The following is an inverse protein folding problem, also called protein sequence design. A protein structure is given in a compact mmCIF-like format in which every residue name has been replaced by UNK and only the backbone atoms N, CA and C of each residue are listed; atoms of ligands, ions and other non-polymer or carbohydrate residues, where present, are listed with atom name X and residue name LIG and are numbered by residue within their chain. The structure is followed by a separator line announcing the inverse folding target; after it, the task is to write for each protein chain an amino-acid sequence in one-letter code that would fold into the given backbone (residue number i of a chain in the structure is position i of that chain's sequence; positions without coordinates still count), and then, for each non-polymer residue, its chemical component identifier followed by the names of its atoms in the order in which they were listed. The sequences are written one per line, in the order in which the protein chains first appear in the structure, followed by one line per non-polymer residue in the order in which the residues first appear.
data_IF_816802660579
#
_entry.id   IF_816802660579
#
_cell.length_a   1.000
_cell.length_b   1.000
_cell.length_c   1.000
_cell.angle_alpha   90.00
_cell.angle_beta   90.00
_cell.angle_gamma   90.00
#
_symmetry.space_group_name_H-M   'P 1'
#
loop_
_entity.id
_entity.type
_entity.pdbx_description
1 polymer ?
#
# COMPACT_ATOMS: atom_id res chain seq x y z
N UNK A 1 -7.91 -16.44 8.61
CA UNK A 1 -6.89 -15.79 8.42
C UNK A 1 -6.03 -15.17 8.49
N UNK A 2 -5.18 -14.14 9.64
CA UNK A 2 -4.59 -13.18 9.38
C UNK A 2 -2.84 -12.99 9.06
N UNK A 3 -2.56 -13.76 9.99
CA UNK A 3 -0.95 -14.06 9.52
C UNK A 3 -0.37 -14.44 8.03
N UNK A 4 -1.25 -14.98 7.47
CA UNK A 4 -1.26 -15.47 6.11
C UNK A 4 -0.88 -14.10 5.20
N UNK A 5 -1.85 -13.31 5.29
CA UNK A 5 -1.96 -11.67 4.68
C UNK A 5 -1.05 -11.17 5.55
N UNK A 6 -0.33 -11.43 7.04
CA UNK A 6 0.52 -10.04 7.18
C UNK A 6 2.28 -10.93 6.83
N UNK A 7 1.89 -11.71 6.76
CA UNK A 7 3.59 -12.24 5.74
C UNK A 7 3.73 -12.33 4.66
N UNK A 8 2.72 -11.41 3.63
CA UNK A 8 3.08 -11.38 2.20
C UNK A 8 4.28 -9.44 2.12
N UNK A 9 4.36 -9.03 3.68
CA UNK A 9 5.26 -8.09 3.51
C UNK A 9 6.49 -8.69 4.14
N UNK A 10 7.56 -7.16 4.64
CA UNK A 10 8.67 -7.67 5.25
C UNK A 10 9.91 -9.01 5.15
N UNK A 11 9.89 -9.33 3.95
CA UNK A 11 10.64 -10.07 4.03
C UNK A 11 12.28 -9.78 3.06
N UNK A 12 13.06 -11.42 4.03
CA UNK A 12 14.43 -10.56 3.10
C UNK A 12 15.39 -9.91 4.36
N UNK A 13 14.69 -9.85 5.43
CA UNK A 13 15.21 -8.71 6.63
C UNK A 13 14.70 -7.37 6.65
N UNK A 14 13.96 -7.21 5.20
CA UNK A 14 13.66 -5.86 5.02
C UNK A 14 12.06 -5.59 5.90
N UNK A 15 12.14 -4.42 6.34
CA UNK A 15 10.64 -3.87 6.73
C UNK A 15 9.47 -3.97 6.24
N UNK A 16 8.32 -4.03 6.46
CA UNK A 16 7.18 -4.09 5.88
C UNK A 16 6.09 -3.56 6.60
N UNK A 17 5.00 -2.96 6.38
CA UNK A 17 3.60 -2.32 6.86
C UNK A 17 2.47 -3.40 6.59
N UNK A 18 1.91 -3.89 7.56
CA UNK A 18 0.23 -4.10 7.27
C UNK A 18 -0.94 -3.30 8.24
N UNK A 19 -1.63 -2.37 7.30
CA UNK A 19 -2.63 -1.37 7.97
C UNK A 19 -4.00 -2.36 8.09
N UNK A 20 -4.79 -2.35 9.35
CA UNK A 20 -6.03 -3.40 9.25
C UNK A 20 -7.10 -2.32 9.59
N UNK A 21 -8.26 -2.79 8.92
CA UNK A 21 -9.41 -1.73 9.63
C UNK A 21 -10.29 -3.02 10.06
N UNK A 22 -11.24 -2.28 10.65
CA UNK A 22 -12.24 -2.97 11.85
C UNK A 22 -13.26 -2.23 11.89
N UNK A 23 -14.30 -2.62 11.80
CA UNK A 23 -15.54 -1.91 12.16
C UNK A 23 -15.92 -2.13 14.17
N UNK A 24 -16.85 -1.45 14.42
CA UNK A 24 -16.97 -1.44 15.89
C UNK A 24 -17.56 -2.86 16.37
N UNK A 25 -18.57 -3.51 15.47
CA UNK A 25 -19.10 -4.75 15.46
C UNK A 25 -18.45 -5.85 15.99
N UNK A 26 -17.04 -5.49 15.19
CA UNK A 26 -15.72 -6.96 15.18
C UNK A 26 -15.19 -6.46 15.83
N UNK A 27 -15.08 -6.25 17.06
CA UNK A 27 -13.72 -5.98 17.94
C UNK A 27 -13.29 -7.19 18.73
N UNK A 28 -14.09 -8.26 18.79
CA UNK A 28 -13.77 -9.38 19.41
C UNK A 28 -13.36 -10.39 18.23
N UNK A 29 -13.54 -9.70 16.90
CA UNK A 29 -11.93 -10.98 15.85
C UNK A 29 -10.53 -10.24 16.09
N UNK A 30 -10.41 -9.16 16.59
CA UNK A 30 -9.63 -8.43 16.67
C UNK A 30 -8.41 -8.74 17.99
N UNK A 31 -9.76 -8.87 19.38
CA UNK A 31 -9.28 -9.76 20.53
C UNK A 31 -8.62 -11.29 20.12
N UNK A 32 -9.55 -11.82 19.10
CA UNK A 32 -9.09 -13.58 19.12
C UNK A 32 -7.75 -13.42 18.13
N UNK A 33 -7.17 -12.26 17.06
CA UNK A 33 -6.25 -12.22 16.29
C UNK A 33 -5.44 -12.30 17.37
N UNK A 34 -5.10 -10.93 18.46
CA UNK A 34 -4.37 -10.48 18.78
C UNK A 34 -4.12 -11.86 20.11
N UNK A 35 -4.75 -12.32 20.72
CA UNK A 35 -4.52 -13.63 21.64
C UNK A 35 -3.95 -14.91 20.38
N UNK A 36 -4.30 -15.00 19.09
CA UNK A 36 -3.90 -15.82 18.72
C UNK A 36 -2.04 -15.73 18.18
N UNK A 37 -1.71 -14.16 18.13
CA UNK A 37 -0.53 -14.04 17.47
C UNK A 37 0.44 -13.48 18.96
N UNK A 38 -0.68 -13.48 20.61
CA UNK A 38 0.51 -12.85 21.37
C UNK A 38 0.70 -11.84 21.31
N UNK A 39 0.05 -10.79 20.57
CA UNK A 39 0.70 -9.20 20.58
C UNK A 39 -0.46 -8.35 20.40
N UNK A 40 -0.43 -6.91 20.93
CA UNK A 40 -1.43 -6.54 20.60
C UNK A 40 -0.76 -5.75 19.58
N UNK A 41 -2.28 -5.42 18.67
CA UNK A 41 -2.23 -4.51 17.51
C UNK A 41 -2.65 -3.00 17.82
N UNK A 42 -1.07 -2.04 17.74
CA UNK A 42 -1.65 -0.51 17.78
C UNK A 42 -2.96 -0.29 16.98
N UNK A 43 -3.56 0.65 17.68
CA UNK A 43 -4.40 1.17 17.64
C UNK A 43 -4.26 2.57 16.88
N UNK A 44 -4.14 3.49 15.91
CA UNK A 44 -4.29 4.14 15.68
C UNK A 44 -5.24 5.46 15.37
N UNK A 45 -5.72 6.58 15.62
CA UNK A 45 -6.57 7.81 15.46
C UNK A 45 -6.68 7.70 14.26
N UNK A 46 -8.02 8.07 13.37
CA UNK A 46 -7.95 8.45 12.16
C UNK A 46 -7.24 9.85 11.92
N UNK A 47 -6.66 9.95 10.10
CA UNK A 47 -6.15 10.53 10.10
C UNK A 47 -6.70 12.00 10.09
N UNK A 48 -5.85 13.24 10.69
CA UNK A 48 -6.73 15.20 9.89
C UNK A 48 -7.39 14.76 8.43
N UNK A 49 -8.40 15.74 8.27
CA UNK A 49 -8.96 16.23 7.10
C UNK A 49 -7.09 16.98 6.00
N UNK A 50 -6.53 17.37 6.99
CA UNK A 50 -5.16 18.13 6.42
C UNK A 50 -4.13 16.63 6.12
N UNK A 51 -3.98 15.72 6.87
CA UNK A 51 -3.28 14.54 6.18
C UNK A 51 -3.89 14.11 5.18
N UNK A 52 -4.84 13.90 5.27
CA UNK A 52 -5.85 13.07 4.20
C UNK A 52 -5.50 13.87 2.73
N UNK A 53 -5.79 15.49 2.82
CA UNK A 53 -5.83 16.14 1.50
C UNK A 53 -4.21 15.73 1.37
N UNK A 54 -3.07 16.21 1.99
CA UNK A 54 -1.65 15.35 1.80
C UNK A 54 -1.37 13.92 0.82
N UNK A 55 -2.25 12.57 1.72
CA UNK A 55 -2.30 12.30 1.12
C UNK A 55 -2.67 11.94 -0.52
N UNK A 56 -3.70 12.75 -0.44
CA UNK A 56 -4.76 12.60 -2.08
C UNK A 56 -3.85 13.42 -2.96
N UNK A 57 -2.80 14.44 -2.21
CA UNK A 57 -1.91 15.05 -3.16
C UNK A 57 -0.99 14.22 -3.57
N UNK A 58 -0.14 13.27 -2.67
CA UNK A 58 0.63 12.14 -3.32
C UNK A 58 0.50 11.38 -3.91
N UNK A 59 -1.00 10.58 -3.78
CA UNK A 59 -1.59 9.77 -4.59
C UNK A 59 -1.37 10.22 -5.79
N UNK A 60 -2.57 11.67 -5.94
CA UNK A 60 -2.09 11.78 -7.67
C UNK A 60 -1.04 12.29 -8.36
N UNK A 61 0.12 12.90 -7.41
CA UNK A 61 1.56 13.03 -8.12
C UNK A 61 2.23 12.13 -8.76
N UNK A 62 2.00 10.86 -8.01
CA UNK A 62 2.38 9.35 -7.86
C UNK A 62 2.01 8.78 -9.31
N UNK A 63 0.64 8.72 -9.47
CA UNK A 63 0.00 8.24 -10.33
C UNK A 63 0.41 9.43 -11.65
N UNK A 64 0.57 10.97 -11.99
CA UNK A 64 0.84 11.13 -12.91
C UNK A 64 2.60 10.54 -13.72
N UNK A 65 3.33 10.31 -12.52
CA UNK A 65 4.54 10.14 -12.90
C UNK A 65 4.61 8.54 -13.08
N UNK A 66 3.71 7.65 -13.03
CA UNK A 66 3.81 6.46 -13.41
C UNK A 66 3.11 6.46 -15.26
N UNK A 67 2.20 7.42 -15.44
CA UNK A 67 1.28 7.61 -16.64
C UNK A 67 2.97 8.57 -17.17
N UNK A 68 3.58 9.36 -17.39
CA UNK A 68 4.91 9.43 -17.86
C UNK A 68 5.62 8.75 -18.48
N UNK A 69 5.93 8.07 -16.94
CA UNK A 69 6.82 6.67 -17.62
C UNK A 69 6.39 5.70 -18.27
N UNK A 70 5.24 5.47 -18.45
CA UNK A 70 4.16 4.28 -19.11
C UNK A 70 4.90 5.25 -20.92
N UNK A 71 4.29 6.25 -20.92
CA UNK A 71 4.46 7.33 -22.44
C UNK A 71 5.52 7.36 -22.80
N UNK A 72 7.00 7.84 -21.90
CA UNK A 72 8.15 7.50 -22.34
C UNK A 72 8.73 6.11 -22.90
N UNK A 73 8.00 4.84 -22.56
CA UNK A 73 8.49 3.65 -22.73
C UNK A 73 7.89 3.68 -23.98
N UNK A 74 6.95 3.57 -24.36
CA UNK A 74 5.82 3.91 -25.68
C UNK A 74 6.47 4.98 -26.90
N UNK A 75 7.09 5.62 -26.82
CA UNK A 75 7.58 6.71 -27.40
C UNK A 75 9.08 5.88 -27.89
N UNK A 76 9.46 5.04 -26.49
CA UNK A 76 11.22 4.55 -26.67
C UNK A 76 11.16 3.72 -27.60
N UNK A 77 10.03 2.77 -27.31
CA UNK A 77 9.47 1.30 -28.63
C UNK A 77 9.59 2.00 -29.62
N UNK A 78 8.64 2.58 -30.15
CA UNK A 78 8.16 3.19 -31.07
C UNK A 78 9.45 3.78 -32.15
N UNK A 79 10.63 4.29 -31.37
CA UNK A 79 11.31 5.15 -31.77
C UNK A 79 12.55 4.17 -32.24
N UNK A 80 12.60 2.97 -31.53
CA UNK A 80 13.23 1.29 -31.91
C UNK A 80 12.98 1.16 -32.82
N UNK A 81 11.15 0.91 -32.99
CA UNK A 81 11.26 0.15 -34.22
C UNK A 81 10.91 0.81 -35.89
N UNK A 82 10.94 2.20 -35.59
CA UNK A 82 11.61 3.28 -36.77
C UNK A 82 12.89 3.40 -37.48
N UNK A 83 13.55 2.79 -36.62
CA UNK A 83 15.05 2.67 -36.79
C UNK A 83 15.24 1.29 -37.89
N UNK A 84 14.27 0.04 -37.24
CA UNK A 84 14.53 -0.66 -38.65
C UNK A 84 13.98 -0.83 -39.47
N UNK A 85 12.94 -0.02 -40.46
CA UNK A 85 12.68 0.28 -41.51
C UNK A 85 13.65 1.77 -42.22
#
# INVERSE_FOLDING_TARGET
SYVHRIGRTGRAGKEGVAITFIEPNKVRFLKDIEDYIEKEIPKRKEPSLEEVDKGKKYSKKILKIGLKQKYQKIIKSKRILLKYI
#
